data_IF_634259079432
#
_entry.id   IF_634259079432
#
_cell.length_a   1.000
_cell.length_b   1.000
_cell.length_c   1.000
_cell.angle_alpha   90.00
_cell.angle_beta   90.00
_cell.angle_gamma   90.00
#
_symmetry.space_group_name_H-M   'P 1'
#
loop_
_entity.id
_entity.type
_entity.pdbx_description
1 polymer ?
#
# COMPACT_ATOMS: atom_id res chain seq x y z
N UNK A 1 23.89 19.74 7.46
CA UNK A 1 22.27 19.06 7.02
C UNK A 1 21.17 20.50 6.86
N UNK A 2 20.25 20.54 6.13
CA UNK A 2 19.25 21.26 6.04
C UNK A 2 18.39 20.76 7.06
N UNK A 3 17.68 21.72 8.07
CA UNK A 3 16.77 21.64 9.33
C UNK A 3 15.58 22.14 8.82
N UNK A 4 14.38 21.77 9.23
CA UNK A 4 12.76 21.74 9.22
C UNK A 4 12.11 22.12 10.41
N UNK A 5 11.74 22.95 10.70
CA UNK A 5 10.95 23.01 11.92
C UNK A 5 9.26 23.32 11.33
N UNK A 6 8.44 22.40 11.70
CA UNK A 6 7.09 22.99 11.52
C UNK A 6 6.52 23.16 13.09
N UNK A 7 5.67 24.44 13.33
CA UNK A 7 5.30 25.21 14.22
C UNK A 7 3.71 25.14 14.42
N UNK A 8 3.12 24.64 15.60
CA UNK A 8 2.14 25.38 16.03
C UNK A 8 0.95 23.72 14.85
N UNK A 9 1.36 22.54 14.77
CA UNK A 9 0.79 21.65 14.13
C UNK A 9 -0.05 20.83 14.94
N UNK A 10 -0.91 20.40 14.85
CA UNK A 10 -1.55 19.47 15.49
C UNK A 10 -0.86 18.09 14.98
N UNK A 11 -0.30 16.99 15.97
CA UNK A 11 0.15 15.81 15.23
C UNK A 11 -0.42 14.86 15.64
N UNK A 12 -0.72 14.03 14.95
CA UNK A 12 -0.71 12.03 15.07
C UNK A 12 -0.01 11.67 14.86
N UNK A 13 0.98 11.25 16.03
CA UNK A 13 1.95 10.23 15.55
C UNK A 13 2.15 9.20 15.27
N UNK A 14 0.79 8.31 14.65
CA UNK A 14 1.20 7.01 14.38
C UNK A 14 0.47 5.75 14.93
N UNK A 15 0.49 6.24 15.93
CA UNK A 15 0.64 5.20 17.37
C UNK A 15 -0.92 4.66 17.62
N UNK A 16 -1.73 5.54 17.23
CA UNK A 16 -3.32 5.14 17.51
C UNK A 16 -3.67 5.79 18.64
N UNK A 17 -2.70 6.56 19.17
CA UNK A 17 -2.81 7.73 20.44
C UNK A 17 -3.67 8.84 19.99
N UNK A 18 -4.18 9.66 20.75
CA UNK A 18 -5.06 10.92 20.31
C UNK A 18 -4.02 12.22 20.18
N UNK A 19 -4.32 12.88 18.89
CA UNK A 19 -3.84 13.93 18.92
C UNK A 19 -3.52 14.78 19.64
N UNK A 20 -2.35 16.13 19.55
CA UNK A 20 -2.11 16.59 20.34
C UNK A 20 -1.14 17.84 19.88
N UNK A 21 -1.04 18.80 20.43
CA UNK A 21 -0.25 20.38 19.59
C UNK A 21 0.94 20.06 19.76
N UNK A 22 1.92 19.90 19.06
CA UNK A 22 3.15 20.35 18.81
C UNK A 22 3.87 21.21 17.83
N UNK A 23 5.32 21.33 18.11
CA UNK A 23 6.34 21.80 16.87
C UNK A 23 6.87 20.11 16.68
N UNK A 24 7.45 20.47 15.42
CA UNK A 24 8.35 19.16 14.91
C UNK A 24 9.27 19.71 14.22
N UNK A 25 10.42 18.89 14.90
CA UNK A 25 12.00 19.44 14.33
C UNK A 25 12.86 18.40 13.73
N UNK A 26 12.59 18.59 12.14
CA UNK A 26 13.67 17.33 11.19
C UNK A 26 14.69 17.89 11.01
N UNK A 27 15.68 16.97 11.18
CA UNK A 27 17.41 17.16 10.88
C UNK A 27 17.47 16.15 9.91
N UNK A 28 17.92 16.87 8.65
CA UNK A 28 18.55 15.56 7.50
C UNK A 28 17.06 14.50 7.09
N UNK A 29 17.40 13.33 7.04
CA UNK A 29 16.24 12.43 6.81
C UNK A 29 15.29 12.06 8.51
N UNK A 30 15.40 12.89 9.39
CA UNK A 30 15.20 11.89 10.60
C UNK A 30 14.22 13.38 11.47
N UNK A 31 13.28 12.80 12.31
CA UNK A 31 12.89 13.71 12.95
C UNK A 31 13.91 13.50 14.55
N UNK A 32 14.08 14.88 14.70
CA UNK A 32 14.87 14.93 15.72
C UNK A 32 14.17 15.36 17.30
N UNK A 33 13.40 16.43 17.13
CA UNK A 33 12.61 16.47 18.19
C UNK A 33 11.17 16.80 17.99
N UNK A 34 10.17 16.72 19.24
CA UNK A 34 9.12 16.39 18.73
C UNK A 34 8.82 17.19 20.59
N UNK A 35 7.77 18.17 20.33
CA UNK A 35 7.19 18.78 21.91
C UNK A 35 7.03 20.22 21.58
N UNK A 36 6.79 20.99 22.40
CA UNK A 36 5.88 22.49 22.69
C UNK A 36 6.75 23.55 22.43
N UNK A 37 6.82 24.44 21.51
CA UNK A 37 7.62 25.94 21.50
C UNK A 37 9.20 25.66 21.02
N UNK A 38 9.39 24.68 20.51
CA UNK A 38 10.82 24.33 20.19
C UNK A 38 11.67 25.49 19.45
N UNK A 39 12.64 25.67 19.08
CA UNK A 39 13.95 26.92 19.15
C UNK A 39 14.12 26.45 17.57
N UNK A 40 13.85 27.18 16.62
CA UNK A 40 14.31 27.00 15.23
C UNK A 40 16.08 27.29 15.57
N UNK A 41 16.62 25.94 14.88
CA UNK A 41 18.22 26.00 14.39
C UNK A 41 18.82 27.11 13.81
N UNK A 42 19.97 28.28 13.73
CA UNK A 42 20.40 28.72 12.69
C UNK A 42 20.10 27.73 11.16
N UNK A 43 19.24 28.99 10.71
CA UNK A 43 19.19 28.84 9.18
C UNK A 43 18.41 27.30 8.73
N UNK A 44 17.76 26.99 10.01
CA UNK A 44 16.18 26.33 9.62
C UNK A 44 15.06 26.94 8.46
N UNK A 45 14.34 26.06 8.12
CA UNK A 45 13.25 26.62 7.62
C UNK A 45 12.07 26.49 8.28
N UNK A 46 11.61 27.12 8.96
CA UNK A 46 10.68 27.68 9.54
C UNK A 46 8.72 27.15 8.73
N UNK A 47 8.48 26.31 9.00
CA UNK A 47 6.85 26.13 8.45
C UNK A 47 5.86 26.44 9.81
N UNK A 48 5.21 27.77 9.64
CA UNK A 48 3.69 27.53 10.74
C UNK A 48 2.56 27.05 9.72
N UNK A 49 2.20 26.02 10.41
CA UNK A 49 1.12 25.74 9.80
C UNK A 49 -0.17 24.97 11.19
N UNK A 50 -0.69 26.20 11.93
CA UNK A 50 -1.78 26.49 12.72
C UNK A 50 -3.28 25.66 11.86
N UNK A 51 -3.93 24.81 12.55
CA UNK A 51 -5.59 24.39 11.89
C UNK A 51 -4.54 22.88 10.99
N UNK A 52 -3.35 22.78 10.82
CA UNK A 52 -3.20 21.62 9.89
C UNK A 52 -2.78 20.15 10.73
N UNK A 53 -2.41 19.08 10.24
CA UNK A 53 -2.31 17.99 10.72
C UNK A 53 -0.41 17.56 10.29
N UNK A 54 0.61 17.62 10.95
CA UNK A 54 1.44 16.24 10.60
C UNK A 54 1.03 15.28 11.11
N UNK A 55 1.28 14.18 10.44
CA UNK A 55 1.69 12.70 10.34
C UNK A 55 2.80 12.22 9.56
N UNK A 56 2.86 10.97 10.16
CA UNK A 56 3.44 9.85 9.15
C UNK A 56 3.19 9.70 7.63
N UNK A 57 3.37 9.61 6.92
CA UNK A 57 3.40 9.05 5.44
C UNK A 57 2.61 8.08 5.10
N UNK A 58 1.79 7.64 4.89
CA UNK A 58 1.08 6.38 4.37
C UNK A 58 1.72 5.03 3.73
N UNK A 59 1.73 4.07 4.62
CA UNK A 59 2.49 3.18 3.51
C UNK A 59 1.42 1.89 3.16
N UNK A 60 1.28 1.77 2.17
CA UNK A 60 0.69 0.78 1.06
C UNK A 60 1.02 -0.69 1.21
N UNK A 61 0.38 -1.70 1.93
CA UNK A 61 0.45 -2.56 2.26
C UNK A 61 -0.02 -3.99 1.11
N UNK A 62 -0.34 -3.48 -0.17
CA UNK A 62 -0.90 -4.46 -1.15
C UNK A 62 -1.51 -3.71 -2.29
N UNK A 63 -0.31 -3.30 -3.54
CA UNK A 63 0.02 -2.63 -4.28
C UNK A 63 0.39 -3.32 -5.80
N UNK A 64 0.02 -2.99 -7.08
CA UNK A 64 1.05 -3.36 -8.27
C UNK A 64 0.74 -2.22 -8.97
N UNK A 65 2.35 -1.42 -8.66
CA UNK A 65 2.78 -0.01 -9.31
C UNK A 65 3.22 -0.79 -10.85
N UNK A 66 3.53 -1.56 -11.16
CA UNK A 66 3.89 -2.01 -12.37
C UNK A 66 2.33 -3.02 -13.11
N UNK A 67 1.58 -2.41 -12.52
CA UNK A 67 0.32 -3.55 -13.50
C UNK A 67 -0.59 -2.04 -14.48
N UNK A 68 0.17 -0.90 -14.19
CA UNK A 68 -0.22 -0.02 -15.33
C UNK A 68 -1.72 0.82 -15.34
N UNK A 69 -2.42 0.43 -14.20
CA UNK A 69 -3.96 0.72 -13.84
C UNK A 69 -4.85 -0.21 -15.43
N UNK A 70 -3.98 -1.16 -15.59
CA UNK A 70 -4.97 -2.16 -16.54
C UNK A 70 -6.40 -2.40 -16.38
N UNK A 71 -7.05 -2.64 -17.68
CA UNK A 71 -8.03 -3.28 -17.90
C UNK A 71 -7.80 -4.85 -17.92
N UNK A 72 -6.96 -5.09 -18.57
CA UNK A 72 -6.41 -6.42 -19.45
C UNK A 72 -5.43 -6.85 -18.40
N UNK A 73 -4.62 -7.94 -18.03
CA UNK A 73 -3.63 -8.08 -17.11
C UNK A 73 -2.93 -9.17 -18.54
N UNK A 74 -3.46 -9.31 -19.80
CA UNK A 74 -2.70 -10.04 -20.68
C UNK A 74 -2.07 -9.10 -21.61
N UNK A 75 -2.54 -7.78 -21.39
CA UNK A 75 -1.76 -6.48 -22.54
C UNK A 75 -0.54 -6.45 -21.77
N UNK A 76 -0.22 -6.60 -20.53
CA UNK A 76 0.88 -6.30 -19.64
C UNK A 76 2.12 -7.68 -20.48
N UNK A 77 1.98 -8.44 -20.89
CA UNK A 77 2.68 -9.47 -21.74
C UNK A 77 3.40 -8.92 -23.15
N UNK A 78 2.57 -7.77 -23.75
CA UNK A 78 3.04 -6.95 -24.85
C UNK A 78 3.91 -5.74 -24.83
N UNK A 79 3.97 -5.30 -23.59
CA UNK A 79 4.73 -4.10 -22.95
C UNK A 79 6.01 -4.45 -23.20
N UNK A 80 6.97 -3.57 -24.39
CA UNK A 80 8.71 -3.69 -23.43
C UNK A 80 9.22 -3.41 -22.47
N UNK A 81 9.82 -4.17 -21.99
CA UNK A 81 10.50 -4.54 -20.54
C UNK A 81 10.38 -3.08 -20.04
N UNK A 82 11.38 -1.85 -21.28
CA UNK A 82 12.18 -0.90 -20.92
C UNK A 82 10.43 0.42 -21.42
N UNK A 83 9.87 0.24 -21.96
CA UNK A 83 8.49 1.01 -22.06
C UNK A 83 7.85 1.18 -20.93
N UNK A 84 7.68 -0.33 -20.02
CA UNK A 84 6.95 -0.63 -19.29
C UNK A 84 7.12 -0.24 -17.69
N UNK A 85 8.71 0.25 -17.85
CA UNK A 85 9.73 0.68 -16.96
C UNK A 85 9.38 2.35 -16.57
N UNK A 86 9.16 2.53 -17.97
CA UNK A 86 8.59 3.91 -18.10
C UNK A 86 7.32 4.50 -17.80
N UNK A 87 6.40 3.22 -17.93
CA UNK A 87 4.89 3.70 -17.70
C UNK A 87 4.77 3.58 -15.80
N UNK A 88 5.56 2.41 -15.51
CA UNK A 88 5.89 2.30 -14.02
C UNK A 88 6.62 3.63 -13.07
N UNK A 89 7.15 3.99 -13.63
CA UNK A 89 7.80 5.12 -12.99
C UNK A 89 6.70 6.40 -12.49
N UNK A 90 5.53 6.69 -13.56
CA UNK A 90 4.66 7.46 -13.12
C UNK A 90 3.61 6.43 -12.32
N UNK A 91 3.43 5.73 -11.91
CA UNK A 91 2.74 5.22 -10.97
C UNK A 91 3.10 5.33 -9.78
N UNK A 92 4.51 5.14 -9.53
CA UNK A 92 5.26 4.96 -8.52
C UNK A 92 4.50 6.91 -7.97
N UNK A 93 5.31 7.40 -8.92
CA UNK A 93 5.00 9.22 -8.51
C UNK A 93 3.67 9.41 -7.89
N UNK A 94 2.71 8.79 -8.80
CA UNK A 94 1.47 9.25 -8.36
C UNK A 94 1.07 9.32 -6.86
N UNK A 95 1.60 7.81 -6.79
CA UNK A 95 1.08 6.92 -5.25
C UNK A 95 2.21 8.03 -4.27
N UNK A 96 3.58 8.67 -4.55
CA UNK A 96 3.96 9.41 -4.04
C UNK A 96 3.29 10.66 -3.69
N UNK A 97 2.76 11.47 -4.88
CA UNK A 97 2.07 12.72 -4.83
C UNK A 97 0.32 12.31 -3.95
N UNK A 98 0.01 11.03 -3.53
CA UNK A 98 -1.03 10.88 -2.85
C UNK A 98 -0.77 10.34 -1.13
N UNK A 99 0.47 11.03 -0.96
CA UNK A 99 1.07 10.94 0.46
C UNK A 99 1.30 9.22 0.86
N UNK A 100 1.50 8.34 0.31
CA UNK A 100 1.90 7.13 0.38
C UNK A 100 3.48 7.37 0.46
N UNK A 101 4.00 7.24 1.32
CA UNK A 101 5.73 7.26 1.06
C UNK A 101 6.58 6.19 1.67
N UNK A 102 5.54 4.96 1.60
CA UNK A 102 6.43 3.68 2.06
C UNK A 102 5.25 2.80 0.79
N UNK A 103 5.26 1.81 0.49
CA UNK A 103 4.89 0.36 -1.02
C UNK A 103 5.32 -0.65 -0.50
N UNK A 104 4.81 -1.77 0.12
CA UNK A 104 5.10 -2.94 0.03
C UNK A 104 4.21 -3.50 -1.68
N UNK A 105 5.30 -3.74 -2.24
CA UNK A 105 4.60 -4.58 -3.74
C UNK A 105 4.05 -5.95 -3.55
N UNK A 106 2.66 -6.47 -4.04
CA UNK A 106 2.13 -7.08 -3.85
C UNK A 106 2.49 -8.13 -5.14
N UNK A 107 3.14 -8.21 -6.32
CA UNK A 107 3.55 -8.71 -7.21
C UNK A 107 3.89 -7.49 -8.42
N UNK A 108 4.95 -8.10 -9.03
CA UNK A 108 5.58 -7.42 -10.45
C UNK A 108 5.23 -8.21 -11.41
N UNK A 109 4.65 -6.88 -12.51
CA UNK A 109 4.32 -7.42 -14.15
C UNK A 109 5.02 -8.08 -15.01
N UNK A 110 6.56 -7.94 -14.49
CA UNK A 110 7.43 -9.10 -15.07
C UNK A 110 8.45 -8.93 -14.22
N UNK A 111 9.46 -10.24 -14.20
CA UNK A 111 10.75 -9.98 -13.80
C UNK A 111 11.98 -9.02 -13.69
N UNK A 112 12.37 -8.40 -12.47
CA UNK A 112 12.98 -7.28 -12.32
C UNK A 112 12.20 -5.83 -12.17
N UNK A 113 11.09 -5.19 -12.72
CA UNK A 113 10.34 -4.41 -12.77
C UNK A 113 10.25 -3.66 -11.40
N UNK A 114 9.77 -4.18 -10.35
CA UNK A 114 9.99 -3.57 -9.58
C UNK A 114 11.59 -3.12 -8.39
N UNK A 115 12.48 -3.75 -9.07
CA UNK A 115 13.38 -3.79 -8.65
C UNK A 115 14.33 -3.04 -9.04
N UNK A 116 14.19 -2.96 -10.55
CA UNK A 116 15.08 -1.58 -11.41
C UNK A 116 13.89 -0.18 -10.74
N UNK A 117 12.36 -0.61 -10.45
CA UNK A 117 11.66 0.89 -10.35
C UNK A 117 12.30 1.31 -9.04
N UNK A 118 12.55 0.27 -7.82
CA UNK A 118 13.14 0.74 -6.31
C UNK A 118 14.66 1.24 -6.24
N UNK A 119 14.99 0.94 -7.23
CA UNK A 119 16.85 1.26 -7.22
C UNK A 119 16.63 2.70 -8.33
N UNK A 120 15.60 3.07 -8.48
CA UNK A 120 15.65 4.04 -9.23
C UNK A 120 15.28 5.48 -8.33
N UNK A 121 14.34 4.69 -7.10
CA UNK A 121 13.78 5.34 -6.48
C UNK A 121 14.92 5.81 -5.24
N UNK A 122 15.28 4.69 -5.06
CA UNK A 122 16.64 4.82 -4.24
C UNK A 122 17.72 5.51 -3.97
N UNK A 123 18.20 5.42 -4.87
CA UNK A 123 19.26 6.69 -5.95
C UNK A 123 18.57 7.96 -6.20
N UNK A 124 17.08 8.14 -5.51
CA UNK A 124 17.00 9.84 -6.18
C UNK A 124 16.89 9.88 -7.68
N UNK A 125 16.98 9.14 -8.50
CA UNK A 125 16.86 9.68 -10.02
C UNK A 125 15.44 9.64 -10.32
N UNK A 126 14.34 8.95 -9.63
CA UNK A 126 12.95 9.13 -9.80
C UNK A 126 12.63 9.18 -8.45
N UNK A 127 11.07 10.30 -8.40
CA UNK A 127 10.96 10.69 -7.19
C UNK A 127 9.26 9.03 -6.88
N UNK A 128 9.10 8.63 -6.24
CA UNK A 128 8.10 7.40 -5.60
C UNK A 128 8.54 7.11 -4.08
N UNK A 129 7.30 6.13 -3.49
CA UNK A 129 7.47 5.80 -1.91
C UNK A 129 8.55 4.92 -2.01
N UNK A 130 9.22 4.84 -0.75
CA UNK A 130 10.32 3.74 -0.10
C UNK A 130 9.29 2.23 -0.45
N UNK A 131 10.15 1.35 -1.28
CA UNK A 131 9.18 0.30 -2.09
C UNK A 131 9.95 -1.12 -1.80
N UNK A 132 9.46 -2.41 -0.80
CA UNK A 132 9.75 -3.12 -1.01
C UNK A 132 9.57 -3.94 -2.43
N UNK A 133 10.23 -4.60 -3.15
CA UNK A 133 9.86 -4.98 -4.84
C UNK A 133 9.93 -6.60 -4.45
N UNK A 134 8.32 -7.12 -5.42
CA UNK A 134 7.87 -8.53 -5.19
C UNK A 134 8.55 -8.89 -6.38
N UNK A 135 8.76 -10.76 -6.00
CA UNK A 135 8.53 -11.26 -7.65
C UNK A 135 7.25 -11.01 -8.16
N UNK A 136 6.96 -11.37 -9.77
CA UNK A 136 6.31 -11.85 -10.37
C UNK A 136 5.02 -13.01 -8.97
N UNK A 137 4.00 -12.97 -9.59
CA UNK A 137 3.34 -13.89 -9.15
C UNK A 137 3.56 -15.38 -9.46
N UNK A 138 4.23 -15.85 -7.88
CA UNK A 138 4.75 -17.48 -8.62
C UNK A 138 3.58 -18.75 -8.51
N UNK A 139 3.05 -19.06 -9.30
CA UNK A 139 1.85 -20.01 -9.12
C UNK A 139 1.61 -21.04 -10.44
N UNK A 140 0.71 -21.99 -10.16
CA UNK A 140 0.68 -22.99 -11.01
C UNK A 140 0.31 -22.89 -12.39
N UNK A 141 -0.11 -24.04 -13.31
CA UNK A 141 -0.45 -24.11 -14.17
C UNK A 141 -1.91 -24.11 -14.03
N UNK A 142 -3.03 -23.04 -14.89
CA UNK A 142 -4.31 -23.00 -14.38
C UNK A 142 -4.73 -22.30 -13.35
N UNK A 143 -3.60 -21.97 -12.49
CA UNK A 143 -3.84 -20.93 -11.16
C UNK A 143 -4.04 -19.61 -11.86
N UNK A 144 -4.31 -18.86 -10.90
CA UNK A 144 -4.45 -17.09 -10.51
C UNK A 144 -2.88 -17.01 -11.30
N UNK A 145 -3.38 -15.83 -12.62
CA UNK A 145 -2.20 -15.51 -13.22
C UNK A 145 -1.30 -16.03 -14.34
N UNK A 146 -1.61 -17.16 -14.62
CA UNK A 146 -1.86 -18.27 -15.60
C UNK A 146 -2.31 -17.79 -16.73
N UNK A 147 -2.13 -17.09 -17.58
CA UNK A 147 -2.91 -16.94 -18.91
C UNK A 147 -2.23 -17.33 -20.32
N UNK A 148 -1.51 -18.62 -20.04
CA UNK A 148 -1.05 -19.56 -21.08
C UNK A 148 -2.27 -20.07 -21.69
N UNK A 149 -2.07 -20.30 -23.23
CA UNK A 149 -2.86 -21.31 -23.69
C UNK A 149 -2.24 -22.75 -24.33
N UNK A 150 -3.18 -23.79 -24.68
CA UNK A 150 -2.75 -24.72 -24.72
C UNK A 150 -1.42 -24.97 -25.49
N UNK A 151 -2.22 -24.13 -27.20
CA UNK A 151 -1.12 -23.65 -28.11
C UNK A 151 -0.51 -22.55 -28.07
N UNK A 152 -0.53 -21.68 -26.97
CA UNK A 152 0.31 -20.31 -27.13
C UNK A 152 0.56 -20.62 -25.61
N UNK A 153 2.28 -19.97 -26.20
CA UNK A 153 2.48 -19.80 -24.59
C UNK A 153 2.86 -18.11 -24.47
N UNK A 154 2.42 -17.33 -23.40
CA UNK A 154 2.69 -16.20 -23.15
C UNK A 154 3.28 -15.72 -22.27
N UNK A 155 3.85 -14.36 -22.54
CA UNK A 155 5.19 -13.55 -21.50
C UNK A 155 3.67 -12.69 -20.57
N UNK A 156 3.67 -12.84 -19.20
CA UNK A 156 2.85 -12.62 -18.50
C UNK A 156 3.17 -12.42 -17.11
N UNK A 157 2.48 -11.86 -16.52
CA UNK A 157 2.52 -10.78 -14.58
C UNK A 157 2.63 -12.33 -13.83
N UNK A 158 3.24 -13.53 -14.07
CA UNK A 158 3.26 -14.27 -13.39
C UNK A 158 4.31 -15.43 -13.81
N UNK A 159 5.30 -16.48 -13.30
CA UNK A 159 6.07 -17.16 -13.56
C UNK A 159 4.98 -18.68 -12.95
N UNK A 160 4.77 -19.70 -13.92
CA UNK A 160 3.86 -20.59 -13.56
C UNK A 160 4.97 -21.47 -13.79
N UNK A 161 4.97 -22.23 -12.82
CA UNK A 161 5.86 -23.58 -12.10
C UNK A 161 5.07 -24.97 -11.51
N UNK A 162 5.50 -25.96 -12.00
CA UNK A 162 4.40 -27.14 -11.32
C UNK A 162 5.39 -28.01 -10.84
N UNK A 163 5.47 -28.71 -9.88
CA UNK A 163 6.05 -28.82 -8.63
C UNK A 163 7.02 -28.22 -8.17
N UNK A 164 7.54 -28.64 -7.10
CA UNK A 164 8.22 -28.25 -5.71
C UNK A 164 9.51 -27.81 -6.19
N UNK A 165 10.11 -28.32 -7.10
CA UNK A 165 11.58 -28.22 -7.74
C UNK A 165 11.04 -26.45 -8.78
N UNK A 166 10.19 -26.67 -9.26
CA UNK A 166 9.85 -25.58 -10.27
C UNK A 166 9.80 -24.34 -9.40
N UNK A 167 9.00 -24.01 -8.25
CA UNK A 167 9.10 -23.38 -7.05
C UNK A 167 10.75 -22.65 -6.70
N UNK A 168 10.77 -23.49 -6.32
CA UNK A 168 11.92 -23.56 -5.58
C UNK A 168 13.08 -23.01 -6.52
N UNK A 169 13.15 -23.55 -7.51
CA UNK A 169 14.21 -22.38 -8.84
C UNK A 169 13.32 -20.97 -8.87
N UNK A 170 12.40 -20.98 -9.32
CA UNK A 170 11.82 -19.90 -9.85
C UNK A 170 12.45 -18.87 -8.17
N UNK A 171 12.23 -19.12 -7.61
CA UNK A 171 12.42 -18.71 -6.09
C UNK A 171 13.64 -18.07 -5.57
N UNK A 172 14.82 -18.85 -6.01
CA UNK A 172 16.31 -19.06 -6.28
C UNK A 172 16.74 -17.90 -7.20
N UNK A 173 16.41 -17.95 -8.22
CA UNK A 173 16.62 -16.81 -9.32
C UNK A 173 15.97 -15.41 -9.03
N UNK A 174 14.98 -15.70 -8.48
CA UNK A 174 14.20 -14.25 -8.08
C UNK A 174 14.90 -13.54 -6.80
N UNK A 175 15.32 -14.52 -5.98
CA UNK A 175 16.25 -13.91 -4.57
C UNK A 175 17.48 -13.18 -5.05
N UNK A 176 18.59 -14.03 -6.41
CA UNK A 176 19.53 -14.05 -7.14
C UNK A 176 19.34 -12.55 -7.85
N UNK A 177 18.18 -11.98 -8.13
CA UNK A 177 17.87 -10.46 -9.18
C UNK A 177 17.61 -9.87 -7.55
N UNK A 178 16.90 -9.95 -6.60
CA UNK A 178 17.03 -9.24 -5.55
C UNK A 178 15.97 -8.69 -5.08
N UNK A 179 14.85 -9.49 -5.37
CA UNK A 179 13.83 -9.17 -4.76
C UNK A 179 13.92 -8.83 -3.12
N UNK A 180 12.56 -8.36 -2.87
CA UNK A 180 12.58 -8.32 -0.89
C UNK A 180 11.66 -8.98 -0.86
N UNK A 181 10.42 -9.67 -1.73
CA UNK A 181 9.21 -9.91 -0.96
C UNK A 181 9.33 -11.46 -2.35
N UNK A 182 9.15 -12.76 -1.44
CA UNK A 182 8.45 -13.89 -2.54
C UNK A 182 6.87 -13.72 -2.61
N UNK A 183 6.02 -13.69 -3.73
CA UNK A 183 5.22 -13.67 -3.89
C UNK A 183 4.42 -15.19 -4.35
N UNK A 184 3.24 -15.90 -3.84
CA UNK A 184 3.06 -17.47 -4.22
C UNK A 184 1.33 -16.68 -4.72
N UNK A 185 0.07 -17.66 -5.43
CA UNK A 185 -1.06 -17.81 -5.35
C UNK A 185 -1.52 -19.10 -4.85
N UNK A 186 -1.19 -19.39 -3.67
CA UNK A 186 -1.90 -20.93 -3.34
C UNK A 186 -3.68 -21.28 -3.26
N UNK A 187 -4.68 -19.77 -3.77
CA UNK A 187 -5.81 -19.71 -3.86
C UNK A 187 -6.11 -19.11 -5.40
N UNK A 188 -7.44 -19.61 -6.18
CA UNK A 188 -7.74 -19.00 -7.19
C UNK A 188 -8.38 -17.68 -6.73
N UNK A 189 -8.85 -17.07 -7.49
CA UNK A 189 -9.84 -15.95 -7.69
C UNK A 189 -11.36 -16.05 -8.28
N UNK A 190 -12.36 -14.87 -8.04
CA UNK A 190 -13.22 -15.43 -8.85
C UNK A 190 -12.99 -14.81 -10.70
N UNK A 191 -12.60 -14.18 -10.63
CA UNK A 191 -11.69 -14.02 -11.87
C UNK A 191 -11.46 -14.95 -12.61
N UNK A 192 -10.68 -15.90 -12.23
CA UNK A 192 -10.44 -17.48 -12.93
C UNK A 192 -11.38 -18.85 -12.60
N UNK A 193 -11.93 -19.10 -14.28
CA UNK A 193 -13.20 -20.06 -13.91
C UNK A 193 -13.03 -21.09 -13.66
N UNK A 194 -11.66 -21.57 -13.52
CA UNK A 194 -11.06 -23.08 -13.71
C UNK A 194 -10.31 -22.90 -12.03
N UNK A 195 -9.83 -22.12 -11.79
CA UNK A 195 -9.42 -21.60 -10.42
C UNK A 195 -10.12 -20.48 -9.42
N UNK A 196 -11.73 -21.01 -8.82
CA UNK A 196 -12.16 -19.73 -8.28
C UNK A 196 -11.39 -19.71 -6.68
N UNK A 197 -12.27 -18.66 -6.12
CA UNK A 197 -11.27 -17.67 -4.53
C UNK A 197 -11.74 -18.43 -3.10
N UNK A 198 -12.48 -19.75 -3.60
CA UNK A 198 -12.62 -21.21 -2.51
C UNK A 198 -11.69 -22.16 -2.70
N UNK A 199 -10.74 -22.43 -3.78
CA UNK A 199 -10.06 -24.13 -4.01
C UNK A 199 -8.98 -23.11 -3.97
N UNK A 200 -7.99 -24.05 -3.32
CA UNK A 200 -6.53 -24.38 -3.18
C UNK A 200 -6.26 -24.78 -4.33
N UNK A 201 -5.24 -24.25 -4.87
CA UNK A 201 -4.62 -24.64 -6.08
C UNK A 201 -3.24 -25.17 -6.15
N UNK A 202 -2.46 -24.51 -5.37
CA UNK A 202 -1.10 -25.01 -4.60
C UNK A 202 -0.86 -26.22 -3.77
N UNK A 203 0.08 -27.37 -4.08
CA UNK A 203 -0.36 -28.62 -3.16
C UNK A 203 0.93 -27.72 -2.11
N UNK A 204 0.77 -28.61 -0.69
CA UNK A 204 1.59 -28.07 0.15
C UNK A 204 2.94 -27.90 -0.30
N UNK A 205 3.85 -29.10 -0.82
CA UNK A 205 4.94 -29.13 -0.90
C UNK A 205 5.48 -28.08 -1.90
N UNK A 206 4.89 -27.26 -3.02
CA UNK A 206 4.87 -26.23 -3.23
C UNK A 206 5.12 -24.82 -2.74
N UNK A 207 3.90 -24.56 -2.06
CA UNK A 207 4.20 -23.51 -1.09
C UNK A 207 5.32 -23.87 0.39
N UNK A 208 5.41 -24.79 0.67
CA UNK A 208 6.70 -25.28 1.43
C UNK A 208 8.06 -24.89 0.71
N UNK A 209 7.83 -25.62 -0.38
CA UNK A 209 9.24 -25.27 -1.78
C UNK A 209 9.90 -23.46 -1.50
N UNK A 210 8.72 -22.62 -1.58
CA UNK A 210 9.10 -21.37 -1.48
C UNK A 210 9.65 -20.98 -0.03
N UNK A 211 8.77 -21.62 0.67
CA UNK A 211 8.86 -21.02 1.95
C UNK A 211 10.48 -21.27 2.82
N UNK A 212 11.03 -22.39 1.93
CA UNK A 212 11.93 -22.61 2.33
C UNK A 212 13.07 -21.98 1.98
N UNK A 213 13.11 -21.36 0.74
CA UNK A 213 14.22 -20.71 0.07
C UNK A 213 14.30 -18.91 0.80
N UNK A 214 12.59 -18.57 0.67
CA UNK A 214 12.69 -17.52 1.45
C UNK A 214 13.01 -17.04 2.68
N UNK A 215 12.74 -18.11 4.04
CA UNK A 215 13.59 -17.95 5.07
C UNK A 215 15.20 -18.05 4.77
N UNK A 216 15.62 -19.29 3.85
CA UNK A 216 16.72 -19.45 3.53
C UNK A 216 17.55 -18.08 3.60
N UNK A 217 17.02 -17.20 3.01
CA UNK A 217 17.54 -16.06 2.27
C UNK A 217 16.76 -14.92 3.21
N UNK A 218 16.53 -15.02 4.30
CA UNK A 218 15.76 -14.27 5.21
C UNK A 218 14.37 -12.99 4.46
N UNK A 219 14.00 -13.60 3.40
CA UNK A 219 13.13 -12.86 2.53
C UNK A 219 11.71 -13.47 2.68
N UNK A 220 10.66 -12.55 3.45
CA UNK A 220 9.46 -12.45 3.78
C UNK A 220 8.84 -13.16 2.52
N UNK A 221 7.60 -14.84 3.01
CA UNK A 221 6.54 -14.50 1.80
C UNK A 221 5.72 -14.04 2.02
N UNK A 222 4.69 -13.48 1.04
CA UNK A 222 3.11 -13.29 0.58
C UNK A 222 2.59 -14.00 -0.24
N UNK A 223 1.21 -14.39 0.46
CA UNK A 223 0.42 -15.15 -0.42
C UNK A 223 -1.31 -14.50 -1.07
N UNK A 224 -1.56 -14.47 -1.96
CA UNK A 224 -2.89 -14.61 -2.24
C UNK A 224 -3.17 -15.87 -1.99
N UNK A 225 -4.26 -15.91 -1.08
CA UNK A 225 -4.95 -16.73 -0.38
C UNK A 225 -6.11 -16.34 0.73
N UNK A 226 -7.55 -16.59 -0.27
CA UNK A 226 -8.65 -16.23 -0.03
C UNK A 226 -9.50 -17.74 0.35
N UNK A 227 -8.84 -19.04 0.19
CA UNK A 227 -9.85 -20.14 1.05
C UNK A 227 -9.25 -20.32 1.97
N UNK A 228 -10.02 -20.88 2.83
CA UNK A 228 -9.78 -21.37 4.37
C UNK A 228 -8.27 -22.32 4.56
N UNK A 229 -7.93 -23.67 3.58
CA UNK A 229 -6.82 -24.19 3.03
C UNK A 229 -5.82 -23.73 3.00
N UNK A 230 -5.72 -22.54 2.07
CA UNK A 230 -4.76 -21.62 1.39
C UNK A 230 -3.90 -21.12 2.61
N UNK A 231 -4.79 -20.67 3.29
CA UNK A 231 -4.53 -19.75 4.70
C UNK A 231 -3.84 -20.81 5.72
N UNK A 232 -4.42 -21.96 6.03
CA UNK A 232 -3.95 -23.13 6.86
C UNK A 232 -2.56 -23.32 6.37
N UNK A 233 -2.14 -23.81 4.80
CA UNK A 233 -1.28 -23.89 4.76
C UNK A 233 0.35 -23.17 4.58
N UNK A 234 -0.43 -21.81 3.89
CA UNK A 234 0.23 -20.78 4.01
C UNK A 234 1.38 -20.70 5.87
N UNK A 235 -0.08 -20.05 6.97
CA UNK A 235 0.68 -20.49 8.38
C UNK A 235 1.31 -21.35 8.76
N UNK A 236 1.19 -22.51 8.47
CA UNK A 236 1.76 -23.72 8.80
C UNK A 236 3.55 -23.47 8.19
N UNK A 237 3.71 -23.10 7.02
CA UNK A 237 4.96 -23.02 6.25
C UNK A 237 5.86 -21.90 6.97
N UNK A 238 4.57 -20.37 7.64
CA UNK A 238 5.46 -19.51 7.98
C UNK A 238 5.53 -18.11 7.04
N UNK A 239 4.34 -18.27 6.28
CA UNK A 239 3.81 -17.19 5.42
C UNK A 239 3.55 -15.97 6.51
N UNK A 240 4.32 -15.16 6.08
CA UNK A 240 4.02 -13.80 7.27
C UNK A 240 3.30 -12.85 6.49
N UNK A 241 2.74 -12.86 5.03
CA UNK A 241 2.00 -11.39 4.84
C UNK A 241 0.47 -12.06 4.00
N UNK A 242 -0.56 -12.71 3.82
CA UNK A 242 -1.83 -12.63 3.63
C UNK A 242 -2.53 -12.07 3.31
N UNK A 243 -2.55 -12.12 2.19
CA UNK A 243 -3.32 -10.89 0.78
C UNK A 243 -4.91 -12.00 1.07
N UNK A 244 -5.80 -11.23 1.27
CA UNK A 244 -7.52 -11.17 1.54
C UNK A 244 -8.01 -12.15 2.75
N UNK A 245 -7.59 -13.35 2.79
CA UNK A 245 -8.22 -13.92 4.17
C UNK A 245 -9.84 -14.10 3.95
N UNK A 246 -10.50 -13.81 2.78
CA UNK A 246 -12.01 -13.62 3.01
C UNK A 246 -12.83 -14.95 2.81
N UNK A 247 -12.35 -15.90 2.79
CA UNK A 247 -13.14 -17.21 2.85
C UNK A 247 -12.51 -18.24 3.84
N UNK A 248 -11.97 -17.66 4.82
CA UNK A 248 -11.81 -18.44 6.06
C UNK A 248 -12.96 -19.02 6.86
N UNK A 249 -12.40 -20.32 7.17
CA UNK A 249 -13.40 -20.96 8.00
C UNK A 249 -12.40 -20.46 9.45
N UNK A 250 -13.63 -21.22 10.69
CA UNK A 250 -12.81 -20.92 12.28
C UNK A 250 -11.60 -21.75 12.46
N UNK A 251 -11.30 -22.48 11.50
CA UNK A 251 -10.01 -23.22 11.57
C UNK A 251 -8.83 -22.19 11.54
N UNK A 252 -9.16 -21.38 9.86
CA UNK A 252 -8.17 -20.57 9.12
C UNK A 252 -8.05 -19.44 10.45
N UNK A 253 -8.95 -18.94 11.04
CA UNK A 253 -9.16 -17.86 11.60
C UNK A 253 -8.68 -18.14 12.83
N UNK A 254 -8.53 -18.83 13.60
CA UNK A 254 -8.14 -19.15 14.80
C UNK A 254 -6.76 -19.50 14.58
N UNK A 255 -6.11 -19.90 13.69
CA UNK A 255 -5.03 -20.31 13.44
C UNK A 255 -3.83 -18.48 12.93
N UNK A 256 -4.77 -17.87 11.80
CA UNK A 256 -4.28 -16.10 12.16
C UNK A 256 -4.44 -15.71 13.28
N UNK A 257 -5.39 -16.13 14.12
CA UNK A 257 -4.94 -15.41 15.86
C UNK A 257 -3.87 -15.84 16.58
N UNK A 258 -3.58 -17.21 16.52
CA UNK A 258 -3.11 -17.96 17.13
C UNK A 258 -0.67 -16.95 16.69
N UNK A 259 -0.79 -16.81 15.29
CA UNK A 259 -0.07 -16.35 14.78
C UNK A 259 0.01 -15.06 14.76
N UNK A 260 -1.10 -13.94 15.35
CA UNK A 260 -1.20 -12.47 15.07
C UNK A 260 0.10 -12.13 15.00
N UNK A 261 1.41 -12.11 16.21
CA UNK A 261 2.82 -11.95 16.79
C UNK A 261 3.73 -11.73 15.02
N UNK A 262 3.18 -12.40 14.25
CA UNK A 262 3.76 -12.83 13.10
C UNK A 262 3.64 -12.23 11.75
N UNK A 263 2.01 -12.70 11.46
CA UNK A 263 1.12 -12.42 10.65
C UNK A 263 0.75 -10.78 10.44
N UNK A 264 0.51 -10.65 9.02
CA UNK A 264 -0.11 -9.31 8.57
C UNK A 264 -1.17 -9.81 7.21
N UNK A 265 -2.27 -9.22 7.68
CA UNK A 265 -3.32 -9.74 7.02
C UNK A 265 -3.59 -8.35 6.08
N UNK A 266 -4.09 -8.22 4.63
CA UNK A 266 -4.42 -7.01 4.03
C UNK A 266 -5.20 -7.75 2.97
N UNK A 267 -6.54 -7.16 3.48
CA UNK A 267 -7.90 -7.80 2.80
C UNK A 267 -8.46 -7.40 1.60
N UNK A 268 -7.61 -6.55 1.03
CA UNK A 268 -7.65 -6.08 -0.15
C UNK A 268 -9.46 -5.68 -0.39
N UNK A 269 -9.93 -4.63 0.49
CA UNK A 269 -11.71 -4.32 -0.05
C UNK A 269 -11.51 -3.25 -1.20
N UNK A 270 -10.18 -2.41 -1.51
CA UNK A 270 -10.52 -1.79 -2.59
C UNK A 270 -10.88 -2.50 -3.72
N UNK A 271 -10.39 -3.56 -4.66
CA UNK A 271 -10.43 -3.97 -5.22
C UNK A 271 -11.74 -4.84 -5.39
N UNK A 272 -11.86 -5.33 -4.64
CA UNK A 272 -13.54 -5.99 -4.36
C UNK A 272 -14.53 -4.63 -4.34
N UNK A 273 -14.67 -4.00 -3.47
CA UNK A 273 -15.44 -2.97 -4.05
C UNK A 273 -15.57 -2.40 -4.88
N UNK A 274 -14.72 -2.01 -6.00
CA UNK A 274 -14.29 -1.15 -7.00
C UNK A 274 -15.13 -2.58 -7.46
N UNK A 275 -14.89 -3.47 -7.74
CA UNK A 275 -15.31 -4.22 -9.08
C UNK A 275 -16.63 -4.85 -8.68
N UNK A 276 -17.85 -4.53 -7.63
CA UNK A 276 -18.66 -4.66 -7.85
C UNK A 276 -19.45 -3.97 -8.33
N UNK A 277 -19.36 -2.43 -7.87
CA UNK A 277 -20.03 -1.44 -7.92
C UNK A 277 -19.49 -0.62 -8.78
N UNK A 278 -18.20 -0.39 -9.42
CA UNK A 278 -17.27 0.76 -10.36
C UNK A 278 -17.04 0.15 -11.54
N UNK A 279 -16.92 -0.93 -11.64
CA UNK A 279 -16.22 -1.64 -12.78
C UNK A 279 -17.15 -1.89 -14.16
N UNK A 280 -18.44 -1.39 -14.02
CA UNK A 280 -19.02 -0.87 -14.98
C UNK A 280 -18.65 -0.89 -16.47
N UNK A 281 -17.80 0.20 -16.44
CA UNK A 281 -17.11 1.14 -18.13
C UNK A 281 -16.44 0.04 -18.42
N UNK A 282 -16.00 -0.95 -18.12
CA UNK A 282 -14.91 -2.27 -18.11
C UNK A 282 -15.92 -3.51 -18.40
N UNK A 283 -16.83 -3.05 -18.40
CA UNK A 283 -17.81 -4.81 -18.85
C UNK A 283 -18.05 -5.61 -17.77
N UNK A 284 -17.94 -5.43 -16.89
CA UNK A 284 -18.55 -5.98 -15.49
C UNK A 284 -19.19 -5.24 -14.27
N UNK A 285 -20.81 -5.47 -14.59
CA UNK A 285 -21.78 -5.03 -14.18
C UNK A 285 -22.10 -5.67 -13.02
N UNK A 286 -22.59 -4.64 -11.61
CA UNK A 286 -22.86 -5.08 -10.33
C UNK A 286 -23.62 -6.89 -10.53
N UNK A 287 -24.08 -6.92 -11.29
CA UNK A 287 -25.50 -8.61 -11.52
C UNK A 287 -24.91 -9.27 -11.48
N UNK A 288 -23.28 -9.28 -12.44
CA UNK A 288 -22.23 -10.00 -12.85
C UNK A 288 -21.22 -10.60 -12.46
N UNK A 289 -21.03 -9.60 -11.35
CA UNK A 289 -19.83 -9.26 -10.03
C UNK A 289 -20.64 -10.11 -8.88
N UNK A 290 -22.29 -10.24 -8.63
CA UNK A 290 -22.79 -10.61 -7.74
C UNK A 290 -22.89 -12.16 -8.22
N UNK A 291 -22.76 -12.50 -9.69
CA UNK A 291 -23.09 -13.94 -10.10
C UNK A 291 -21.79 -15.08 -9.65
N UNK A 292 -20.65 -13.70 -9.91
CA UNK A 292 -19.29 -14.41 -9.38
C UNK A 292 -18.96 -14.78 -8.32
N UNK A 293 -19.98 -14.32 -7.04
CA UNK A 293 -19.91 -15.03 -6.11
C UNK A 293 -19.18 -13.28 -5.01
N UNK A 294 -18.47 -12.18 -5.74
CA UNK A 294 -17.79 -11.74 -5.33
C UNK A 294 -18.62 -10.45 -3.95
N UNK A 295 -19.99 -10.52 -4.31
CA UNK A 295 -20.84 -9.77 -2.74
C UNK A 295 -20.38 -10.85 -1.73
N UNK A 296 -20.84 -11.72 -1.62
CA UNK A 296 -21.14 -12.99 -0.74
C UNK A 296 -19.40 -13.08 0.21
N UNK A 297 -18.23 -12.95 -0.70
CA UNK A 297 -16.96 -12.65 -0.10
C UNK A 297 -16.60 -11.83 0.16
N UNK A 298 -17.19 -10.41 -0.70
CA UNK A 298 -16.87 -9.51 0.32
C UNK A 298 -17.49 -9.52 2.02
N UNK A 299 -19.17 -9.46 1.81
CA UNK A 299 -19.25 -9.84 3.18
C UNK A 299 -18.81 -10.70 4.09
N UNK A 300 -18.40 -12.04 3.76
CA UNK A 300 -17.45 -12.74 4.53
C UNK A 300 -15.99 -12.07 5.26
N UNK A 301 -15.54 -11.47 3.98
CA UNK A 301 -14.21 -11.04 4.25
C UNK A 301 -14.65 -9.74 5.37
N UNK A 302 -15.35 -9.05 5.34
CA UNK A 302 -16.06 -7.83 6.21
C UNK A 302 -15.95 -8.83 7.70
N UNK A 303 -16.99 -9.72 8.09
CA UNK A 303 -16.63 -10.32 9.11
C UNK A 303 -15.99 -11.09 9.27
N UNK A 304 -14.92 -11.54 9.14
CA UNK A 304 -13.83 -11.67 8.84
C UNK A 304 -12.52 -11.10 10.02
N UNK A 305 -12.70 -9.88 8.89
CA UNK A 305 -11.75 -8.57 9.46
C UNK A 305 -11.94 -8.46 10.89
N UNK A 306 -13.12 -8.02 10.93
CA UNK A 306 -13.47 -7.39 12.28
C UNK A 306 -13.53 -8.37 13.31
N UNK A 307 -13.34 -9.64 12.77
CA UNK A 307 -13.05 -10.36 14.25
C UNK A 307 -11.48 -10.69 14.11
N UNK A 308 -10.60 -10.61 13.58
CA UNK A 308 -9.42 -10.87 13.25
C UNK A 308 -8.80 -9.28 14.09
N UNK A 309 -9.23 -8.39 13.72
CA UNK A 309 -8.76 -6.95 14.51
C UNK A 309 -9.47 -6.69 15.97
N UNK A 310 -10.60 -7.45 16.07
CA UNK A 310 -10.61 -7.61 17.53
C UNK A 310 -9.87 -8.80 18.29
N UNK A 311 -9.23 -10.08 17.54
CA UNK A 311 -8.38 -10.58 18.58
C UNK A 311 -7.24 -10.29 18.20
N UNK A 312 -6.64 -8.78 17.86
CA UNK A 312 -5.57 -8.59 18.31
C UNK A 312 -4.20 -8.78 16.77
N UNK A 313 -4.93 -9.26 15.88
CA UNK A 313 -4.34 -9.33 14.43
C UNK A 313 -4.24 -7.85 13.89
N UNK A 314 -2.89 -7.63 12.97
CA UNK A 314 -2.75 -6.61 12.34
C UNK A 314 -3.27 -6.82 11.40
N UNK A 315 -4.21 -6.12 10.80
CA UNK A 315 -5.03 -5.78 9.35
C UNK A 315 -4.67 -4.45 9.18
N UNK A 316 -4.35 -4.69 7.64
CA UNK A 316 -3.87 -3.41 7.33
C UNK A 316 -4.41 -3.16 5.85
N UNK A 317 -4.63 -1.27 5.62
CA UNK A 317 -4.83 -1.33 4.28
C UNK A 317 -4.50 -1.77 3.59
N UNK A 318 -4.90 -2.07 1.78
CA UNK A 318 -3.70 -2.31 1.29
C UNK A 318 -5.05 -3.09 0.09
N UNK A 319 -5.38 -2.16 -0.81
CA UNK A 319 -6.75 -2.12 -1.65
C UNK A 319 -6.62 -3.00 -3.02
N UNK A 320 -5.45 -3.74 -3.22
CA UNK A 320 -5.27 -4.18 -4.47
C UNK A 320 -5.08 -3.03 -5.71
N UNK A 321 -4.49 -2.17 -5.23
CA UNK A 321 -4.57 -1.50 -6.61
C UNK A 321 -3.34 -1.16 -7.82
N UNK A 322 -3.98 -1.16 -8.79
CA UNK A 322 -2.82 -1.04 -10.27
C UNK A 322 -3.87 -1.33 -11.15
N UNK A 323 -5.18 -1.37 -11.22
CA UNK A 323 -6.18 -1.92 -11.81
C UNK A 323 -7.15 -0.94 -12.76
N UNK A 324 -7.43 -0.83 -13.99
CA UNK A 324 -8.70 0.62 -14.38
C UNK A 324 -9.31 0.76 -13.78
N UNK A 325 -10.11 -0.26 -12.86
CA UNK A 325 -11.27 0.46 -12.04
C UNK A 325 -10.96 0.78 -10.27
N UNK A 326 -9.55 0.40 -10.80
CA UNK A 326 -9.18 0.86 -9.08
C UNK A 326 -7.41 0.86 -9.09
N UNK A 327 -7.26 2.29 -9.67
CA UNK A 327 -6.11 2.44 -10.46
C UNK A 327 -5.48 3.10 -8.78
N UNK A 328 -4.08 3.18 -8.89
CA UNK A 328 -3.02 3.81 -8.09
C UNK A 328 -3.02 5.14 -8.16
N UNK A 329 -3.17 6.13 -7.03
CA UNK A 329 -4.08 7.39 -6.69
C UNK A 329 -5.36 7.24 -5.71
N UNK A 330 -5.83 6.20 -5.92
CA UNK A 330 -6.91 6.26 -4.73
C UNK A 330 -6.94 5.69 -3.54
N UNK A 331 -5.58 5.05 -2.95
CA UNK A 331 -5.38 4.12 -2.18
C UNK A 331 -5.86 4.50 -0.73
N UNK A 332 -5.96 6.12 -0.54
CA UNK A 332 -5.94 6.44 0.72
C UNK A 332 -7.90 6.01 0.49
N UNK A 333 -8.89 6.11 0.09
CA UNK A 333 -9.72 5.32 -0.10
C UNK A 333 -9.99 3.95 1.17
N UNK A 334 -9.01 3.26 0.87
CA UNK A 334 -9.11 1.49 1.78
C UNK A 334 -9.04 2.47 3.10
N UNK A 335 -8.66 3.30 4.01
CA UNK A 335 -8.62 4.11 5.09
C UNK A 335 -10.07 4.10 5.56
N UNK A 336 -11.22 4.98 4.75
CA UNK A 336 -12.51 4.89 4.08
C UNK A 336 -13.38 3.60 4.55
N UNK A 337 -12.70 2.61 3.59
CA UNK A 337 -13.65 1.55 3.97
C UNK A 337 -12.95 0.53 5.20
N UNK A 338 -11.43 0.82 5.80
CA UNK A 338 -11.54 0.22 7.03
C UNK A 338 -12.92 0.73 7.92
N UNK A 339 -12.70 1.79 8.33
CA UNK A 339 -13.70 2.50 9.04
C UNK A 339 -15.04 2.46 8.82
N UNK A 340 -15.55 2.99 7.74
CA UNK A 340 -16.96 2.19 7.37
C UNK A 340 -17.65 1.05 7.43
N UNK A 341 -16.55 -0.09 7.13
CA UNK A 341 -16.53 -1.58 7.08
C UNK A 341 -16.24 -2.74 8.05
N UNK A 342 -15.24 -2.21 9.00
CA UNK A 342 -14.44 -2.77 9.23
C UNK A 342 -14.48 -2.50 10.95
N UNK A 343 -14.95 -1.62 11.40
CA UNK A 343 -15.25 -1.10 12.84
C UNK A 343 -14.31 -0.37 13.46
N UNK A 344 -13.42 0.21 12.18
CA UNK A 344 -12.52 0.62 12.78
C UNK A 344 -12.48 2.54 12.91
N UNK A 345 -11.34 3.11 14.18
CA UNK A 345 -11.69 4.41 14.70
C UNK A 345 -10.49 4.77 13.19
N UNK A 346 -10.97 6.14 12.67
CA UNK A 346 -9.95 7.20 11.98
C UNK A 346 -9.04 6.86 12.72
N UNK A 347 -8.26 6.84 13.83
CA UNK A 347 -6.92 6.79 14.14
C UNK A 347 -6.42 5.31 14.20
N UNK A 348 -7.39 4.48 14.54
CA UNK A 348 -6.86 2.89 14.04
C UNK A 348 -6.50 2.40 12.72
N UNK A 349 -7.37 2.79 11.76
CA UNK A 349 -6.68 2.98 9.82
C UNK A 349 -5.54 3.39 10.34
N UNK A 350 -5.41 4.71 10.35
CA UNK A 350 -3.63 5.84 10.46
C UNK A 350 -2.75 4.81 10.83
N UNK A 351 -3.19 4.32 12.22
CA UNK A 351 -1.97 3.43 12.62
C UNK A 351 -1.77 2.10 11.73
N UNK A 352 -2.54 1.07 11.11
CA UNK A 352 -2.57 0.26 10.23
C UNK A 352 -1.89 0.80 9.27
N UNK A 353 -2.16 1.94 8.68
CA UNK A 353 -1.35 2.29 7.70
C UNK A 353 0.07 3.03 7.83
N UNK A 354 0.41 3.02 9.13
CA UNK A 354 1.43 4.44 9.13
C UNK A 354 2.47 3.28 10.31
N UNK A 355 2.25 3.13 11.40
CA UNK A 355 3.18 2.27 12.40
C UNK A 355 3.09 0.63 11.99
N UNK A 356 1.57 -0.12 11.59
CA UNK A 356 1.83 -1.72 11.14
C UNK A 356 2.61 -1.41 9.82
N UNK A 357 2.10 -0.28 8.78
CA UNK A 357 2.92 -0.12 7.89
C UNK A 357 4.64 -0.44 7.86
N UNK A 358 4.91 0.62 8.14
CA UNK A 358 6.50 0.65 9.23
C UNK A 358 6.85 -0.80 9.43
N UNK A 359 6.20 -1.61 10.68
CA UNK A 359 6.50 -3.10 10.78
C UNK A 359 6.59 -3.89 9.54
N UNK A 360 5.78 -3.74 8.85
CA UNK A 360 5.94 -4.76 7.49
C UNK A 360 6.44 -4.55 6.60
N UNK A 361 7.31 -3.28 6.70
CA UNK A 361 8.33 -3.20 5.80
C UNK A 361 9.55 -3.80 6.78
N UNK A 362 9.42 -3.94 7.61
CA UNK A 362 10.80 -4.84 8.24
C UNK A 362 11.37 -3.34 9.39
N UNK A 363 11.00 -2.10 9.13
CA UNK A 363 11.44 -1.36 9.83
C UNK A 363 10.95 -0.61 11.32
N UNK A 364 11.93 -0.54 12.45
CA UNK A 364 11.85 -0.41 13.49
C UNK A 364 11.73 1.07 13.63
N UNK A 365 11.97 2.30 12.97
CA UNK A 365 12.57 4.01 12.52
C UNK A 365 11.40 4.29 11.68
N UNK A 366 10.36 3.50 11.21
CA UNK A 366 9.69 4.14 10.17
C UNK A 366 8.20 3.97 10.67
N UNK A 367 6.84 5.31 10.15
CA UNK A 367 5.93 5.33 10.37
C UNK A 367 5.29 5.69 11.81
N UNK A 368 5.94 6.80 12.76
CA UNK A 368 5.96 6.66 13.75
C UNK A 368 6.46 9.23 13.47
N UNK A 369 5.65 9.51 14.10
CA UNK A 369 6.35 10.68 14.72
C UNK A 369 6.80 10.77 15.82
N UNK A 370 7.85 10.55 15.94
CA UNK A 370 9.13 10.34 17.06
C UNK A 370 10.15 10.31 17.04
N UNK A 371 11.03 11.01 17.86
CA UNK A 371 12.61 11.52 17.71
C UNK A 371 13.20 10.26 17.26
N UNK A 372 14.18 10.50 16.23
CA UNK A 372 15.12 9.37 15.48
C UNK A 372 14.44 8.79 14.89
N UNK A 373 12.95 8.78 14.80
CA UNK A 373 12.34 8.25 13.09
C UNK A 373 12.25 8.81 11.96
N UNK A 374 12.46 8.19 10.70
CA UNK A 374 12.67 8.90 9.75
C UNK A 374 11.57 9.85 9.31
N UNK A 375 12.02 11.07 8.92
CA UNK A 375 10.52 11.83 8.20
C UNK A 375 10.41 11.95 7.14
N UNK A 376 9.72 10.53 6.61
CA UNK A 376 8.75 10.65 6.31
C UNK A 376 7.08 11.04 6.98
N UNK A 377 6.78 12.08 6.28
CA UNK A 377 5.83 12.82 6.89
C UNK A 377 5.04 13.30 5.88
N UNK A 378 3.63 13.60 6.03
CA UNK A 378 2.35 14.26 5.45
C UNK A 378 1.85 15.17 6.31
N UNK A 379 1.69 16.60 5.50
CA UNK A 379 0.82 17.91 6.45
C UNK A 379 -0.34 17.63 5.72
N UNK A 380 -1.47 17.48 6.66
CA UNK A 380 -3.04 17.78 6.06
C UNK A 380 -3.69 19.30 6.38
N UNK A 381 -4.28 19.73 5.45
CA UNK A 381 -4.95 20.91 5.51
C UNK A 381 -6.31 19.90 6.67
N UNK A 382 -6.47 20.07 7.39
CA UNK A 382 -7.74 19.51 8.53
C UNK A 382 -7.24 18.28 9.32
N UNK A 383 -8.50 17.47 10.22
CA UNK A 383 -8.04 16.63 11.15
C UNK A 383 -8.26 15.68 10.54
N UNK A 384 -7.47 14.24 10.10
CA UNK A 384 -7.41 13.25 10.24
C UNK A 384 -8.19 12.34 10.67
N UNK A 385 -7.74 12.60 12.16
CA UNK A 385 -8.60 12.26 13.21
C UNK A 385 -10.03 12.01 13.47
N UNK A 386 -10.60 13.14 12.97
CA UNK A 386 -12.02 13.43 12.76
C UNK A 386 -12.47 12.97 11.22
N UNK A 387 -11.93 13.52 10.25
CA UNK A 387 -12.30 12.48 9.00
C UNK A 387 -10.90 11.84 8.09
N UNK A 388 -11.12 10.71 8.02
CA UNK A 388 -9.79 10.06 7.26
C UNK A 388 -10.17 10.02 5.87
N UNK A 389 -11.47 10.77 5.10
CA UNK A 389 -11.40 10.65 3.87
C UNK A 389 -10.73 11.97 3.53
N UNK A 390 -10.21 12.61 4.22
CA UNK A 390 -9.05 13.89 3.74
C UNK A 390 -8.19 13.58 3.31
N UNK A 391 -7.77 12.54 3.33
CA UNK A 391 -6.65 11.76 3.26
C UNK A 391 -6.65 11.67 1.57
N UNK A 392 -7.95 10.86 0.63
CA UNK A 392 -8.15 10.95 -0.26
C UNK A 392 -7.80 12.03 -1.96
N UNK A 393 -8.13 13.30 -0.58
CA UNK A 393 -7.59 14.45 -1.44
C UNK A 393 -6.40 14.89 -1.60
N UNK A 394 -5.58 14.99 -2.81
CA UNK A 394 -4.51 15.66 -2.79
C UNK A 394 -3.93 16.74 -2.58
N UNK A 395 -5.15 17.77 -2.45
CA UNK A 395 -5.28 19.31 -2.07
C UNK A 395 -4.74 19.11 -1.03
N UNK A 396 -5.43 18.70 0.02
CA UNK A 396 -5.60 19.06 1.27
C UNK A 396 -4.19 18.32 2.03
N UNK A 397 -3.48 17.04 1.17
CA UNK A 397 -1.97 17.54 1.36
C UNK A 397 -0.96 18.28 0.91
N UNK A 398 -0.92 18.97 1.89
CA UNK A 398 -0.04 20.33 1.83
C UNK A 398 1.35 20.49 1.86
N UNK A 399 2.09 19.28 2.74
CA UNK A 399 3.01 19.44 2.23
C UNK A 399 3.81 17.20 2.05
N UNK A 400 4.10 17.11 1.94
CA UNK A 400 5.17 15.23 1.63
C UNK A 400 6.62 15.24 1.73
N UNK A 401 6.64 15.09 2.38
CA UNK A 401 8.06 14.45 2.79
C UNK A 401 8.08 13.52 2.74
N UNK A 402 9.22 12.75 2.24
CA UNK A 402 10.51 11.60 2.01
C UNK A 402 11.92 11.80 2.55
N UNK A 403 12.33 10.84 3.60
CA UNK A 403 14.07 11.45 3.95
C UNK A 403 13.65 12.41 4.33
N UNK A 404 13.49 13.05 5.03
CA UNK A 404 13.35 14.51 5.17
C UNK A 404 13.33 15.48 4.27
N UNK A 405 13.37 15.34 2.49
CA UNK A 405 12.92 16.28 1.84
C UNK A 405 11.98 16.40 1.27
N UNK A 406 11.61 17.63 0.64
CA UNK A 406 9.65 17.57 0.24
C UNK A 406 10.29 17.32 -1.09
N UNK A 407 8.82 16.57 -1.33
CA UNK A 407 8.31 15.77 -2.27
C UNK A 407 7.36 16.91 -2.99
N UNK A 408 6.33 17.11 -1.90
CA UNK A 408 5.23 18.50 -2.50
C UNK A 408 5.76 19.61 -1.26
N UNK A 409 6.29 20.69 -1.46
CA UNK A 409 6.73 21.82 -0.68
C UNK A 409 4.94 22.05 -0.64
N UNK A 410 4.77 22.81 1.51
CA UNK A 410 3.78 23.68 1.61
C UNK A 410 3.71 24.95 0.45
N UNK A 411 2.68 25.22 0.62
CA UNK A 411 2.50 26.26 -0.66
C UNK A 411 2.50 27.33 0.97
N UNK A 412 3.36 28.76 -0.26
CA UNK A 412 3.44 29.67 0.42
C UNK A 412 2.10 30.59 0.88
N UNK A 413 1.98 30.91 2.24
CA UNK A 413 0.71 31.38 2.80
C UNK A 413 1.11 32.70 1.56
N UNK A 414 -0.33 32.68 0.76
CA UNK A 414 0.05 34.31 0.16
C UNK A 414 -0.45 35.20 1.46
N UNK A 415 0.93 35.80 1.56
CA UNK A 415 0.58 37.57 2.35
C UNK A 415 -0.62 38.08 2.21
N UNK A 416 -1.81 38.11 2.78
CA UNK A 416 -2.74 38.87 2.69
C UNK A 416 -2.73 39.89 1.77
N UNK A 417 -3.62 40.04 0.91
CA UNK A 417 -4.07 40.93 -0.20
C UNK A 417 -3.85 42.03 0.04
N UNK A 418 -2.20 42.75 0.28
CA UNK A 418 -2.76 44.70 0.22
C UNK A 418 -3.62 44.94 0.15
N UNK A 419 -4.57 45.66 1.10
CA UNK A 419 -5.96 46.39 1.15
C UNK A 419 -5.98 47.63 -0.14
N UNK A 420 -7.01 46.39 -1.05
CA UNK A 420 -7.41 47.64 -2.24
C UNK A 420 -7.76 49.15 -1.61
N UNK A 421 -6.98 50.02 -1.55
CA UNK A 421 -7.50 51.15 -1.17
C UNK A 421 -8.55 51.82 -1.99
N UNK A 422 -9.60 52.06 -1.62
CA UNK A 422 -10.96 52.27 -2.41
C UNK A 422 -10.53 53.78 -3.15
N UNK A 423 -10.89 53.46 -4.36
CA UNK A 423 -10.43 54.58 -5.74
C UNK A 423 -11.47 55.70 -4.98
N UNK A 424 -10.60 57.06 -4.50
CA UNK A 424 -11.22 58.20 -4.25
C UNK A 424 -12.01 58.77 -5.91
N UNK A 425 -13.28 58.61 -5.87
CA UNK A 425 -13.81 59.32 -6.94
C UNK A 425 -13.67 60.98 -6.41
N UNK A 426 -12.88 61.57 -6.87
CA UNK A 426 -13.35 62.79 -6.83
C UNK A 426 -11.74 63.39 -7.60
N UNK A 427 -11.94 63.65 -8.87
CA UNK A 427 -11.43 64.36 -10.13
C UNK A 427 -11.52 64.18 -11.19
N UNK A 428 -13.08 64.39 -11.71
CA UNK A 428 -13.90 64.67 -12.68
C UNK A 428 -14.46 65.73 -13.08
N UNK A 429 -14.25 67.02 -12.37
CA UNK A 429 -14.60 68.30 -13.15
C UNK A 429 -13.40 69.12 -13.17
N UNK A 430 -13.13 69.19 -14.00
CA UNK A 430 -12.57 70.46 -14.72
C UNK A 430 -12.38 70.50 -16.17
#
# INVERSE_FOLDING_TARGET
MQSVLFRQVKVIDGSGAPPFAADVLIRGSRIQEVGAGLQAPVGARVIDAPGSTLMPGLIESHSHMTFLDTADLESLGYVPVEEHLLRSLKTARRMLDQGFTGCVSAAAAKPRLDIVLRRAIDSGDHPGPRTLAATPELTVSGGLGDVNLWHMQRSTFAIVCDGPEAFRKAAREMVREGVDTLKINPSGDEFVPHARAAQTVMTEAEIAAVCEVGHAHGKPIAAHARSAQAVKLCLKHGVERIYHATLCDEEALNALVDAREHVFVSPTLGITVATIYEAGAWGISTAQAESMGMKAELEAGIANMKRLKASGVRVLPGGDYGFAWNPIGRNARDLEHFVRLLDFTPLEAIRAATEFGGQLMGRSDLGLVRPGFLADLILVDGDPSQDVSLLQDAEKLTAILKDGKFHKEPRKAIAEKAAIRPFAAAELVQ
#
